data_IF_504809121379
#
_entry.id   IF_504809121379
#
_cell.length_a   1.000
_cell.length_b   1.000
_cell.length_c   1.000
_cell.angle_alpha   90.00
_cell.angle_beta   90.00
_cell.angle_gamma   90.00
#
_symmetry.space_group_name_H-M   'P 1'
#
loop_
_entity.id
_entity.type
_entity.pdbx_description
1 polymer ?
#
# COMPACT_ATOMS: atom_id res chain seq x y z
N UNK A 1 31.11 -2.03 -38.75
CA UNK A 1 30.54 -1.09 -37.87
C UNK A 1 28.75 -1.82 -37.52
N UNK A 2 28.53 -2.57 -37.79
CA UNK A 2 26.80 -3.73 -37.47
C UNK A 2 27.08 -3.93 -36.47
N UNK A 3 27.69 -4.94 -35.74
CA UNK A 3 27.81 -5.07 -34.36
C UNK A 3 27.80 -4.06 -32.90
N UNK A 4 28.22 -2.98 -33.52
CA UNK A 4 27.92 -1.81 -32.46
C UNK A 4 26.46 -1.24 -31.80
N UNK A 5 26.04 -1.76 -33.29
CA UNK A 5 24.46 -0.89 -33.56
C UNK A 5 23.45 -1.71 -32.93
N UNK A 6 23.90 -3.69 -33.55
CA UNK A 6 22.87 -4.07 -32.15
C UNK A 6 23.05 -4.00 -31.31
N UNK A 7 23.88 -4.03 -30.42
CA UNK A 7 24.23 -3.92 -29.32
C UNK A 7 23.83 -2.60 -28.96
N UNK A 8 24.13 -1.35 -28.98
CA UNK A 8 23.26 -0.45 -28.62
C UNK A 8 21.29 -0.63 -28.34
N UNK A 9 21.18 -1.35 -29.31
CA UNK A 9 19.65 -1.08 -29.85
C UNK A 9 19.31 -2.50 -28.26
N UNK A 10 19.68 -3.25 -28.25
CA UNK A 10 19.39 -4.15 -26.81
C UNK A 10 19.46 -3.29 -25.64
N UNK A 11 20.40 -2.97 -25.63
CA UNK A 11 20.80 -1.95 -24.43
C UNK A 11 19.44 -1.06 -24.11
N UNK A 12 19.69 -0.20 -25.17
CA UNK A 12 18.06 0.44 -25.02
C UNK A 12 16.50 0.09 -25.10
N UNK A 13 16.62 -1.07 -25.21
CA UNK A 13 15.74 -2.31 -25.14
C UNK A 13 15.89 -2.77 -23.94
N UNK A 14 16.32 -2.89 -23.43
CA UNK A 14 16.86 -3.77 -21.47
C UNK A 14 16.81 -2.50 -20.72
N UNK A 15 16.90 -1.00 -21.48
CA UNK A 15 16.95 0.04 -20.30
C UNK A 15 15.32 0.47 -19.71
N UNK A 16 14.62 0.19 -20.90
CA UNK A 16 13.21 0.32 -20.93
C UNK A 16 12.30 -0.46 -19.77
N UNK A 17 12.79 -1.49 -19.38
CA UNK A 17 11.96 -2.74 -19.10
C UNK A 17 12.35 -2.76 -17.70
N UNK A 18 13.51 -1.51 -17.07
CA UNK A 18 13.53 -1.53 -15.82
C UNK A 18 13.15 0.08 -15.33
N UNK A 19 12.77 0.60 -16.22
CA UNK A 19 11.68 1.68 -15.98
C UNK A 19 10.08 1.61 -15.25
N UNK A 20 9.52 0.67 -15.77
CA UNK A 20 8.44 -0.15 -15.28
C UNK A 20 8.35 -0.42 -14.20
N UNK A 21 9.91 -0.79 -13.55
CA UNK A 21 9.96 -1.47 -11.86
C UNK A 21 9.45 -1.11 -10.68
N UNK A 22 9.42 0.42 -10.63
CA UNK A 22 9.97 1.50 -9.38
C UNK A 22 9.54 2.68 -9.58
N UNK A 23 8.14 2.87 -9.72
CA UNK A 23 7.42 4.02 -8.82
C UNK A 23 7.35 3.75 -7.44
N UNK A 24 8.54 3.62 -6.74
CA UNK A 24 8.65 3.86 -5.49
C UNK A 24 7.94 5.19 -4.93
N UNK A 25 6.97 5.56 -5.65
CA UNK A 25 6.25 6.86 -5.31
C UNK A 25 6.39 6.26 -3.20
N UNK A 26 7.02 7.28 -2.24
CA UNK A 26 6.96 7.11 -1.28
C UNK A 26 5.85 7.07 -0.65
N UNK A 27 5.03 6.16 -0.59
CA UNK A 27 3.52 5.36 -0.70
C UNK A 27 3.52 6.08 1.01
N UNK A 28 2.89 7.33 1.92
CA UNK A 28 2.55 6.94 3.04
C UNK A 28 1.61 6.35 3.19
N UNK A 29 1.37 5.40 3.88
CA UNK A 29 -0.11 4.45 4.55
C UNK A 29 -0.39 4.92 6.02
N UNK A 30 -1.67 4.58 5.94
CA UNK A 30 -1.98 4.99 7.91
C UNK A 30 -1.32 3.58 8.40
N UNK A 31 -0.79 4.02 9.85
CA UNK A 31 -0.60 2.90 10.48
C UNK A 31 -1.74 2.47 11.51
N UNK A 32 -2.23 0.58 11.09
CA UNK A 32 -3.42 0.21 11.78
C UNK A 32 -2.83 0.00 13.28
N UNK A 33 -3.89 0.53 14.17
CA UNK A 33 -3.62 0.91 15.06
C UNK A 33 -3.54 -1.64 15.83
N UNK A 34 -2.64 -1.69 16.70
CA UNK A 34 -2.23 -3.30 17.28
C UNK A 34 -3.85 -3.41 17.55
N UNK A 35 -4.38 -3.17 18.05
CA UNK A 35 -5.94 -3.34 18.73
C UNK A 35 -6.86 -2.19 18.33
N UNK A 36 -8.41 -2.76 18.13
CA UNK A 36 -8.85 -2.00 18.05
C UNK A 36 -10.79 -2.81 18.91
N UNK A 37 -11.41 -2.27 19.32
CA UNK A 37 -12.70 -3.01 19.99
C UNK A 37 -12.11 -4.27 21.04
N UNK A 38 -11.00 -4.36 21.56
CA UNK A 38 -10.51 -5.60 21.72
C UNK A 38 -9.80 -6.52 20.75
N UNK A 39 -9.86 -6.49 19.80
CA UNK A 39 -9.58 -7.44 18.99
C UNK A 39 -8.09 -6.71 18.27
N UNK A 40 -6.94 -8.23 17.99
CA UNK A 40 -5.70 -8.02 17.53
C UNK A 40 -5.68 -7.67 16.23
N UNK A 41 -4.63 -6.74 15.47
CA UNK A 41 -4.42 -6.54 14.05
C UNK A 41 -3.68 -7.92 13.34
N UNK A 42 -4.73 -8.07 12.48
CA UNK A 42 -4.68 -9.55 11.99
C UNK A 42 -3.53 -9.25 10.24
N UNK A 43 -4.36 -8.36 9.85
CA UNK A 43 -3.12 -7.85 8.40
C UNK A 43 -3.64 -6.62 8.29
N UNK A 44 -3.37 -5.54 7.22
CA UNK A 44 -3.23 -4.54 6.50
C UNK A 44 -3.07 -4.75 4.79
N UNK A 45 -4.05 -3.88 4.39
CA UNK A 45 -3.58 -3.83 3.12
C UNK A 45 -3.98 -2.32 2.59
N UNK A 46 -3.57 -1.98 1.35
CA UNK A 46 -3.62 -0.59 0.80
C UNK A 46 -4.07 -1.02 -0.68
N UNK A 47 -5.70 -0.43 -0.66
CA UNK A 47 -6.38 -0.17 -1.90
C UNK A 47 -5.69 0.94 -3.04
N UNK A 48 -6.35 0.42 -4.12
CA UNK A 48 -5.87 1.15 -5.17
C UNK A 48 -5.89 2.97 -5.24
N UNK A 49 -6.73 3.40 -4.57
CA UNK A 49 -7.11 4.78 -4.09
C UNK A 49 -5.79 5.03 -2.82
N UNK A 50 -5.08 4.12 -2.72
CA UNK A 50 -4.01 4.94 -1.52
C UNK A 50 -4.41 4.87 -0.34
N UNK A 51 -5.84 4.18 0.30
CA UNK A 51 -6.34 4.15 1.35
C UNK A 51 -5.54 2.94 2.23
N UNK A 52 -5.84 2.92 3.22
CA UNK A 52 -5.01 1.76 4.36
C UNK A 52 -6.35 0.87 4.96
N UNK A 53 -6.79 -0.39 4.77
CA UNK A 53 -7.22 -1.17 5.23
C UNK A 53 -6.73 -1.94 5.91
N UNK A 54 -7.30 -1.86 7.89
CA UNK A 54 -7.02 -2.44 8.74
C UNK A 54 -7.79 -3.99 9.14
N UNK A 55 -7.23 -5.09 8.68
CA UNK A 55 -8.27 -5.95 9.37
C UNK A 55 -7.90 -6.79 10.95
N UNK A 56 -8.96 -7.00 11.48
CA UNK A 56 -8.93 -7.28 12.72
C UNK A 56 -9.63 -8.80 13.21
N UNK A 57 -9.18 -9.48 13.76
CA UNK A 57 -8.85 -10.80 14.53
C UNK A 57 -10.47 -11.06 14.69
N UNK A 58 -11.88 -10.43 15.04
CA UNK A 58 -12.98 -10.71 14.99
C UNK A 58 -13.79 -11.09 13.43
N UNK A 59 -13.00 -10.15 12.45
CA UNK A 59 -13.26 -9.85 10.44
C UNK A 59 -14.20 -9.13 10.53
N UNK A 60 -15.09 -8.74 11.30
CA UNK A 60 -15.95 -7.94 11.41
C UNK A 60 -15.33 -6.20 11.64
N UNK A 61 -14.41 -6.13 12.54
CA UNK A 61 -13.46 -4.94 12.39
C UNK A 61 -12.66 -4.12 12.05
N UNK A 62 -13.13 -3.48 11.11
CA UNK A 62 -12.61 -3.05 9.99
C UNK A 62 -12.04 -1.45 10.12
N UNK A 63 -11.26 -0.85 9.89
CA UNK A 63 -10.81 0.62 9.87
C UNK A 63 -10.00 0.36 8.32
N UNK A 64 -10.81 1.96 7.92
CA UNK A 64 -10.37 2.37 6.99
C UNK A 64 -9.89 4.10 7.05
N UNK A 65 -7.94 3.82 6.61
CA UNK A 65 -7.82 5.23 6.54
C UNK A 65 -7.07 6.02 5.16
N UNK A 66 -7.44 7.00 5.49
CA UNK A 66 -6.99 7.63 4.13
C UNK A 66 -5.50 7.73 3.85
N UNK A 67 -4.52 8.30 2.89
CA UNK A 67 -3.12 8.49 2.61
C UNK A 67 -2.76 9.68 3.85
N UNK A 68 -3.57 9.98 4.73
CA UNK A 68 -3.13 11.32 6.04
C UNK A 68 -3.31 10.61 7.05
N UNK A 69 -3.77 9.74 7.01
CA UNK A 69 -4.07 8.90 8.18
C UNK A 69 -5.48 9.26 8.87
N UNK A 70 -6.07 9.69 8.31
CA UNK A 70 -7.47 10.16 8.81
C UNK A 70 -8.84 8.87 8.71
N UNK A 71 -9.88 8.78 9.45
CA UNK A 71 -10.93 7.90 8.89
C UNK A 71 -11.62 8.25 7.81
N UNK A 72 -11.79 7.14 6.53
CA UNK A 72 -12.89 7.88 5.72
C UNK A 72 -14.20 7.09 5.82
N UNK A 73 -14.77 7.15 7.16
CA UNK A 73 -16.20 7.25 7.16
C UNK A 73 -16.76 5.85 7.01
N UNK A 74 -16.27 4.84 6.65
CA UNK A 74 -16.76 3.13 6.07
C UNK A 74 -16.09 2.20 7.59
N UNK A 75 -15.58 3.37 8.56
CA UNK A 75 -14.42 2.23 9.50
C UNK A 75 -15.69 2.04 10.27
N UNK A 76 -15.47 0.97 11.09
CA UNK A 76 -16.37 0.48 12.52
C UNK A 76 -15.66 1.33 13.79
N UNK A 77 -17.28 1.85 14.25
CA UNK A 77 -17.24 3.24 15.01
C UNK A 77 -16.24 3.25 16.05
N UNK A 78 -15.53 2.20 16.93
CA UNK A 78 -14.33 2.19 17.64
C UNK A 78 -13.13 2.65 16.94
N UNK A 79 -12.88 2.79 15.31
CA UNK A 79 -11.25 3.07 15.01
C UNK A 79 -11.09 4.24 15.84
N UNK A 80 -10.01 4.39 16.33
CA UNK A 80 -9.43 5.47 16.34
C UNK A 80 -8.72 6.34 15.45
N UNK A 81 -8.52 7.80 15.65
CA UNK A 81 -8.04 8.79 14.58
C UNK A 81 -7.90 10.45 14.89
N UNK A 82 -7.16 11.17 14.20
CA UNK A 82 -6.14 10.12 13.42
C UNK A 82 -5.02 9.44 13.59
N UNK A 83 -4.58 8.62 12.64
CA UNK A 83 -3.37 7.49 13.16
C UNK A 83 -2.49 8.26 12.24
N UNK A 84 -1.09 7.30 12.98
CA UNK A 84 0.15 8.26 12.52
C UNK A 84 0.51 7.41 11.11
N UNK A 85 1.56 7.81 10.23
CA UNK A 85 1.82 7.57 8.93
C UNK A 85 3.13 6.55 8.83
N UNK A 86 3.12 5.83 8.10
CA UNK A 86 4.60 5.18 7.84
C UNK A 86 4.82 4.99 6.42
N UNK A 87 6.28 4.60 5.92
CA UNK A 87 6.67 4.38 4.60
C UNK A 87 7.18 2.82 4.41
N UNK A 88 6.92 2.28 5.50
CA UNK A 88 7.22 0.54 5.63
C UNK A 88 6.05 0.34 5.42
N UNK A 89 6.55 -1.18 4.65
CA UNK A 89 5.46 -2.03 4.24
C UNK A 89 3.88 -1.97 3.71
N UNK A 90 4.36 -0.57 3.42
CA UNK A 90 2.98 0.37 2.24
C UNK A 90 2.55 -0.22 0.92
N UNK A 91 3.10 -1.28 0.69
CA UNK A 91 3.05 -2.03 -0.72
C UNK A 91 1.27 -2.30 -0.85
N UNK A 92 0.85 -1.73 -2.12
CA UNK A 92 -0.17 -2.32 -2.34
C UNK A 92 -0.37 -3.81 -2.52
N UNK A 93 -0.99 -4.52 -1.56
CA UNK A 93 -0.84 -5.46 -2.29
C UNK A 93 -2.19 -5.85 -2.80
N UNK A 94 -1.73 -6.53 -4.44
CA UNK A 94 -2.81 -6.82 -5.38
C UNK A 94 -3.36 -8.40 -4.22
N UNK A 95 -4.82 -7.30 -4.23
CA UNK A 95 -5.95 -8.58 -3.41
C UNK A 95 -6.12 -7.94 -1.84
N UNK A 96 -6.44 -6.58 -1.87
CA UNK A 96 -7.56 -6.26 -1.14
C UNK A 96 -8.90 -6.39 -1.52
N UNK A 97 -8.98 -7.80 -1.59
CA UNK A 97 -9.92 -8.68 -2.18
C UNK A 97 -11.65 -8.44 -1.24
N UNK A 98 -12.11 -7.48 -1.60
CA UNK A 98 -13.53 -7.34 -0.41
C UNK A 98 -14.17 -8.08 -0.17
#
# INVERSE_FOLDING_TARGET
MQSFLMLIASIASLSAYTLVGVHANSLLCAVCPSKVAGEWLTSRCIDDQGNTICHYQDGETRCFYDGHGNRTGRDYFRCPGPVGLTNWSCSPTVGCSM
#
